data_IF_302288132227
#
_entry.id   IF_302288132227
#
_cell.length_a   1.000
_cell.length_b   1.000
_cell.length_c   1.000
_cell.angle_alpha   90.00
_cell.angle_beta   90.00
_cell.angle_gamma   90.00
#
_symmetry.space_group_name_H-M   'P 1'
#
loop_
_entity.id
_entity.type
_entity.pdbx_description
1 polymer ?
#
# COMPACT_ATOMS: atom_id res chain seq x y z
N UNK A 1 17.01 14.61 -11.95
CA UNK A 1 16.50 14.97 -10.54
C UNK A 1 15.00 16.22 -10.13
N UNK A 2 13.90 15.62 -10.36
CA UNK A 2 12.84 16.43 -10.19
C UNK A 2 12.27 16.02 -8.38
N UNK A 3 12.70 16.76 -7.62
CA UNK A 3 11.90 17.17 -6.53
C UNK A 3 10.87 17.81 -7.19
N UNK A 4 9.33 17.05 -6.82
CA UNK A 4 8.58 17.53 -5.94
C UNK A 4 7.65 18.11 -4.76
N UNK A 5 8.12 18.59 -4.07
CA UNK A 5 7.77 18.89 -3.01
C UNK A 5 6.54 19.13 -2.87
N UNK A 6 5.38 18.07 -2.03
CA UNK A 6 4.11 17.93 -2.05
C UNK A 6 4.18 18.86 -0.63
N UNK A 7 3.37 20.24 -0.93
CA UNK A 7 3.42 20.96 0.58
C UNK A 7 1.94 20.46 1.12
N UNK A 8 2.02 19.44 2.19
CA UNK A 8 1.15 18.62 3.04
C UNK A 8 0.87 20.04 3.63
N UNK A 9 -0.76 20.39 3.96
CA UNK A 9 -1.19 21.23 5.09
C UNK A 9 -0.45 21.13 6.28
N UNK A 10 0.03 22.52 6.36
CA UNK A 10 0.06 23.79 7.88
C UNK A 10 0.28 22.64 9.50
N UNK A 11 0.19 21.31 9.11
CA UNK A 11 -0.12 20.51 10.10
C UNK A 11 0.79 19.49 10.20
N UNK A 12 1.88 19.07 9.03
CA UNK A 12 2.68 18.03 8.56
C UNK A 12 3.55 18.44 9.21
N UNK A 13 4.67 18.55 10.08
CA UNK A 13 5.87 19.35 10.07
C UNK A 13 6.87 17.63 10.91
N UNK A 14 7.73 18.04 9.68
CA UNK A 14 9.38 17.35 9.71
C UNK A 14 9.51 15.71 9.52
N UNK A 15 10.08 15.67 8.56
CA UNK A 15 10.50 14.07 7.76
C UNK A 15 12.30 13.80 7.82
N UNK A 16 12.07 13.25 8.51
CA UNK A 16 13.46 12.41 9.15
C UNK A 16 13.26 11.65 7.96
N UNK A 17 14.31 11.75 7.40
CA UNK A 17 15.03 10.68 5.73
C UNK A 17 15.56 9.41 7.32
N UNK A 18 15.02 8.37 6.77
CA UNK A 18 15.48 7.27 7.24
C UNK A 18 15.48 6.27 6.60
N UNK A 19 16.74 5.81 5.60
CA UNK A 19 17.20 4.92 4.28
C UNK A 19 16.74 3.52 5.35
N UNK A 20 16.73 2.52 4.16
CA UNK A 20 16.79 1.46 4.11
C UNK A 20 16.03 0.97 5.44
N UNK A 21 14.56 -0.06 5.36
CA UNK A 21 14.28 -1.05 5.96
C UNK A 21 13.80 -2.28 4.68
N UNK A 22 15.16 -2.66 5.09
CA UNK A 22 14.96 -4.22 5.09
C UNK A 22 14.97 -5.15 6.12
N UNK A 23 14.14 -5.49 6.64
CA UNK A 23 13.37 -6.46 7.32
C UNK A 23 12.22 -5.97 8.12
N UNK A 24 11.45 -6.68 7.73
CA UNK A 24 9.92 -7.20 8.64
C UNK A 24 9.17 -6.17 9.07
N UNK A 25 7.88 -6.49 8.10
CA UNK A 25 6.79 -6.19 8.65
C UNK A 25 6.50 -7.43 9.99
N UNK A 26 6.91 -7.17 11.14
CA UNK A 26 7.05 -8.03 12.11
C UNK A 26 5.50 -8.08 12.81
N UNK A 27 4.22 -8.40 11.94
CA UNK A 27 3.47 -8.67 12.85
C UNK A 27 3.74 -9.50 13.81
N UNK A 28 3.15 -9.28 15.16
CA UNK A 28 3.30 -9.14 16.79
C UNK A 28 3.46 -10.66 16.36
N UNK A 29 4.35 -10.85 17.24
CA UNK A 29 4.63 -12.52 17.67
C UNK A 29 3.21 -13.24 17.87
N UNK A 30 2.15 -12.60 18.93
CA UNK A 30 0.71 -13.19 19.04
C UNK A 30 0.02 -13.37 17.45
N UNK A 31 0.34 -13.18 16.29
CA UNK A 31 -0.26 -13.61 14.83
C UNK A 31 0.54 -14.78 14.79
N UNK A 32 1.56 -14.94 14.97
CA UNK A 32 1.60 -16.62 14.88
C UNK A 32 1.44 -17.76 14.82
N UNK A 33 0.07 -18.08 14.95
CA UNK A 33 -0.66 -19.15 15.43
C UNK A 33 -2.02 -19.21 14.69
N UNK A 34 -2.54 -18.63 13.94
CA UNK A 34 -3.89 -18.76 12.86
C UNK A 34 -3.88 -18.60 11.34
N UNK A 35 -4.25 -19.59 11.18
CA UNK A 35 -4.14 -19.55 9.78
C UNK A 35 -5.35 -18.14 8.50
N UNK A 36 -4.95 -17.45 9.00
CA UNK A 36 -5.81 -16.17 8.39
C UNK A 36 -4.55 -15.52 7.34
N UNK A 37 -4.46 -15.18 6.39
CA UNK A 37 -3.54 -14.72 5.46
C UNK A 37 -4.43 -13.19 5.28
N UNK A 38 -5.04 -12.59 5.82
CA UNK A 38 -5.58 -11.50 5.93
C UNK A 38 -5.74 -11.31 6.96
N UNK A 39 -5.84 -9.65 7.11
CA UNK A 39 -5.81 -8.59 8.23
C UNK A 39 -7.39 -8.23 7.55
N UNK A 40 -7.93 -8.35 8.97
CA UNK A 40 -9.40 -7.26 8.86
C UNK A 40 -9.37 -6.20 9.37
N UNK A 41 -9.91 -5.04 8.25
CA UNK A 41 -10.08 -3.64 8.87
C UNK A 41 -11.17 -2.85 7.95
N UNK A 42 -11.73 -2.05 8.23
CA UNK A 42 -12.81 -0.87 7.63
C UNK A 42 -11.94 0.29 7.24
N UNK A 43 -10.72 0.73 7.61
CA UNK A 43 -9.97 2.31 7.79
C UNK A 43 -9.02 1.71 6.07
N UNK A 44 -8.94 0.29 5.88
CA UNK A 44 -8.04 0.46 4.86
C UNK A 44 -8.69 1.08 3.30
N UNK A 45 -7.91 1.73 2.94
CA UNK A 45 -7.79 2.37 1.24
C UNK A 45 -6.89 2.55 0.64
N UNK A 46 -6.62 2.34 -0.88
CA UNK A 46 -5.89 2.35 -2.15
C UNK A 46 -6.11 3.87 -2.59
N UNK A 47 -4.98 4.90 -2.86
CA UNK A 47 -5.24 5.54 -4.25
C UNK A 47 -4.36 5.91 -4.77
N UNK A 48 -5.21 6.94 -6.01
CA UNK A 48 -4.13 7.19 -7.13
C UNK A 48 -4.27 8.96 -7.67
N UNK A 49 -3.24 9.17 -7.47
CA UNK A 49 -2.91 10.68 -7.45
C UNK A 49 -2.89 10.95 -9.06
N UNK A 50 -3.45 12.25 -9.39
CA UNK A 50 -3.20 12.39 -10.79
C UNK A 50 -2.75 13.96 -11.17
N UNK A 51 -1.01 13.79 -11.03
CA UNK A 51 -0.25 15.00 -11.39
C UNK A 51 -1.31 16.55 -10.89
N UNK A 52 -1.05 16.73 -9.25
CA UNK A 52 -2.08 17.43 -8.73
C UNK A 52 -3.34 17.55 -8.67
N UNK A 53 -3.69 17.06 -9.85
CA UNK A 53 -5.57 17.38 -9.70
C UNK A 53 -6.24 16.46 -9.10
N UNK A 54 -6.62 16.43 -7.56
CA UNK A 54 -7.42 16.27 -7.12
C UNK A 54 -9.20 15.42 -7.69
N UNK A 55 -9.38 16.13 -8.26
CA UNK A 55 -10.53 15.84 -9.38
C UNK A 55 -10.53 14.75 -10.27
N UNK A 56 -9.24 14.31 -10.56
CA UNK A 56 -9.41 13.07 -11.51
C UNK A 56 -8.36 12.10 -10.77
N UNK A 57 -7.99 12.30 -9.13
CA UNK A 57 -7.49 11.42 -7.88
C UNK A 57 -8.62 10.21 -7.61
N UNK A 58 -8.34 9.26 -7.59
CA UNK A 58 -9.20 8.16 -7.15
C UNK A 58 -8.70 8.14 -5.83
N UNK A 59 -9.51 7.81 -5.03
CA UNK A 59 -9.64 7.24 -3.73
C UNK A 59 -10.70 6.37 -3.65
N UNK A 60 -10.03 4.68 -3.21
CA UNK A 60 -10.90 3.78 -3.23
C UNK A 60 -10.76 2.70 -1.83
N UNK A 61 -11.73 2.91 -1.54
CA UNK A 61 -12.05 2.24 -0.17
C UNK A 61 -12.49 0.81 0.12
N UNK A 62 -11.83 -0.01 0.81
CA UNK A 62 -11.87 -1.45 1.27
C UNK A 62 -13.66 -2.04 1.02
N UNK A 63 -14.15 -2.57 0.59
CA UNK A 63 -15.39 -2.57 0.43
C UNK A 63 -15.60 -4.40 1.31
N UNK A 64 -14.88 -5.30 1.03
CA UNK A 64 -14.45 -6.93 1.58
C UNK A 64 -13.17 -6.81 2.21
N UNK A 65 -13.94 -5.78 4.00
CA UNK A 65 -13.08 -5.87 5.27
C UNK A 65 -12.33 -7.06 5.58
N UNK A 66 -12.78 -8.16 5.23
CA UNK A 66 -12.40 -9.87 5.75
C UNK A 66 -11.23 -10.12 5.29
N UNK A 67 -11.07 -9.73 3.75
CA UNK A 67 -9.62 -9.58 3.00
C UNK A 67 -8.94 -8.56 2.69
N UNK A 68 -9.03 -7.41 3.20
CA UNK A 68 -7.99 -6.13 3.35
C UNK A 68 -6.85 -6.05 3.15
N UNK A 69 -5.99 -6.46 3.83
CA UNK A 69 -4.59 -6.65 3.60
C UNK A 69 -3.97 -8.11 3.89
N UNK A 70 -3.36 -8.81 2.40
CA UNK A 70 -3.29 -9.97 2.81
C UNK A 70 -1.53 -10.00 3.03
N UNK A 71 -1.42 -10.93 3.99
CA UNK A 71 0.13 -11.02 4.20
C UNK A 71 0.77 -12.60 4.58
N UNK A 72 0.00 -13.20 3.20
CA UNK A 72 0.37 -14.94 2.61
C UNK A 72 1.99 -14.89 2.61
N UNK A 73 2.20 -16.00 2.27
CA UNK A 73 3.68 -16.72 1.93
C UNK A 73 4.03 -16.27 0.94
N UNK A 74 3.32 -16.22 -0.05
CA UNK A 74 3.63 -15.31 -1.05
C UNK A 74 4.26 -13.52 -1.64
N UNK A 75 3.92 -13.15 -0.04
CA UNK A 75 3.96 -11.80 -0.53
C UNK A 75 5.39 -11.19 0.64
N UNK A 76 5.95 -11.28 -0.78
CA UNK A 76 7.73 -10.20 0.28
C UNK A 76 7.63 -8.96 0.63
N UNK A 77 6.21 -8.15 0.52
CA UNK A 77 6.18 -6.81 0.52
C UNK A 77 3.72 -7.07 0.82
N UNK A 78 3.48 -5.42 0.83
CA UNK A 78 2.52 -5.30 1.12
C UNK A 78 1.71 -5.86 0.12
N UNK A 79 0.41 -6.68 0.39
CA UNK A 79 -0.60 -6.60 -0.39
C UNK A 79 -2.34 -6.17 -0.20
N UNK A 80 -2.75 -5.27 -0.74
CA UNK A 80 -4.01 -4.63 -0.81
C UNK A 80 -5.08 -5.71 -1.28
N UNK A 81 -5.53 -6.64 -0.47
CA UNK A 81 -6.24 -7.81 -0.63
C UNK A 81 -5.79 -8.34 -1.64
N UNK A 82 -6.24 -9.67 -2.12
CA UNK A 82 -5.27 -10.40 -2.67
C UNK A 82 -5.32 -10.31 -4.56
N UNK A 83 -5.83 -8.59 -5.10
CA UNK A 83 -5.22 -8.23 -6.48
C UNK A 83 -5.31 -6.86 -6.18
N UNK A 84 -5.89 -5.75 -5.38
CA UNK A 84 -6.07 -4.59 -6.01
C UNK A 84 -4.95 -3.54 -5.95
N UNK A 85 -3.87 -4.11 -5.10
CA UNK A 85 -2.51 -3.72 -5.18
C UNK A 85 -1.67 -4.35 -4.83
N UNK A 86 -0.34 -5.14 -5.04
CA UNK A 86 0.20 -5.72 -4.44
C UNK A 86 2.24 -5.74 -5.45
N UNK A 87 2.80 -6.27 -4.38
CA UNK A 87 4.21 -6.26 -4.53
C UNK A 87 4.25 -7.58 -5.77
N UNK A 88 4.96 -7.40 -6.52
CA UNK A 88 5.43 -9.01 -7.14
C UNK A 88 6.44 -10.03 -6.49
N UNK A 89 6.38 -10.81 -7.22
CA UNK A 89 7.40 -11.62 -6.74
C UNK A 89 8.83 -11.33 -6.34
N UNK A 90 9.85 -12.07 -5.41
CA UNK A 90 11.00 -11.26 -5.30
C UNK A 90 12.21 -11.47 -6.41
N UNK A 91 12.31 -11.81 -7.27
CA UNK A 91 13.26 -12.30 -8.29
C UNK A 91 12.64 -10.64 -9.15
N UNK A 92 11.83 -9.66 -9.26
CA UNK A 92 11.51 -8.98 -9.70
C UNK A 92 10.91 -7.47 -8.55
N UNK A 93 11.95 -6.96 -7.92
CA UNK A 93 10.73 -5.99 -6.76
C UNK A 93 9.89 -5.27 -7.43
N UNK A 94 10.26 -4.50 -8.66
CA UNK A 94 9.87 -2.99 -9.22
C UNK A 94 8.67 -3.92 -10.36
N UNK A 95 8.64 -5.22 -9.81
CA UNK A 95 7.20 -5.67 -10.69
C UNK A 95 6.04 -5.77 -9.54
N UNK A 96 4.41 -5.04 -9.84
CA UNK A 96 3.69 -4.93 -9.22
C UNK A 96 2.54 -5.57 -9.65
N UNK A 97 1.69 -5.85 -9.21
CA UNK A 97 0.19 -6.21 -9.54
C UNK A 97 -1.17 -5.62 -9.25
N UNK A 98 -2.20 -4.89 -10.06
CA UNK A 98 -3.06 -4.46 -9.72
C UNK A 98 -4.50 -4.88 -10.78
N UNK A 99 -5.18 -5.07 -9.69
CA UNK A 99 -6.71 -5.48 -10.45
C UNK A 99 -7.82 -5.31 -9.11
N UNK A 100 -9.06 -4.48 -9.76
CA UNK A 100 -9.53 -4.36 -9.08
C UNK A 100 -10.54 -5.79 -8.23
N UNK A 101 -10.09 -5.93 -7.30
CA UNK A 101 -11.07 -7.26 -6.22
C UNK A 101 -12.29 -6.80 -5.13
N UNK A 102 -11.35 -6.24 -3.69
CA UNK A 102 -12.03 -6.52 -2.63
C UNK A 102 -12.12 -4.93 -2.18
N UNK A 103 -11.89 -3.89 -3.03
CA UNK A 103 -11.68 -1.99 -3.13
C UNK A 103 -12.52 -1.57 -3.96
N UNK A 104 -13.74 -1.06 -3.80
CA UNK A 104 -14.99 -0.14 -4.54
C UNK A 104 -14.64 -0.04 -5.90
N UNK A 105 -12.89 1.12 -6.01
CA UNK A 105 -12.99 1.15 -7.21
C UNK A 105 -11.38 0.67 -7.74
N UNK A 106 -11.39 0.65 -9.06
CA UNK A 106 -9.89 0.25 -9.81
C UNK A 106 -9.20 1.78 -9.13
N UNK A 107 -7.80 2.02 -9.23
CA UNK A 107 -7.11 2.98 -9.04
C UNK A 107 -6.14 2.74 -10.02
N UNK A 108 -6.32 1.82 -11.04
CA UNK A 108 -5.20 2.69 -12.75
C UNK A 108 -6.68 2.03 -13.67
N UNK A 109 -6.52 2.43 -14.59
CA UNK A 109 -7.32 2.07 -16.02
C UNK A 109 -6.56 0.79 -16.65
N UNK A 110 -5.55 0.36 -16.10
CA UNK A 110 -5.59 -0.89 -16.71
C UNK A 110 -5.24 -1.92 -15.71
N UNK A 111 -5.66 -3.17 -15.48
CA UNK A 111 -5.58 -4.15 -14.93
C UNK A 111 -4.03 -5.26 -15.34
N UNK A 112 -3.64 -6.05 -14.17
CA UNK A 112 -2.15 -7.13 -14.00
C UNK A 112 -1.20 -6.46 -13.75
N UNK A 113 -0.41 -6.79 -14.43
CA UNK A 113 1.53 -6.61 -13.81
C UNK A 113 1.73 -5.08 -14.73
N UNK A 114 2.74 -4.63 -13.65
CA UNK A 114 3.36 -3.16 -14.05
C UNK A 114 4.62 -3.20 -13.55
N UNK A 115 5.84 -2.49 -13.98
CA UNK A 115 6.72 -1.41 -12.98
C UNK A 115 6.87 -0.56 -12.45
N UNK A 116 6.96 -0.39 -11.11
CA UNK A 116 7.27 0.93 -10.38
C UNK A 116 9.13 1.10 -10.61
N UNK A 117 8.94 2.62 -10.43
CA UNK A 117 10.47 2.91 -10.05
C UNK A 117 11.23 2.73 -8.95
N UNK A 118 10.03 3.30 -8.11
CA UNK A 118 10.54 3.26 -6.48
C UNK A 118 9.01 3.31 -5.45
N UNK A 119 9.09 3.00 -4.25
CA UNK A 119 8.37 2.88 -3.37
C UNK A 119 8.92 3.36 -2.24
N UNK A 120 8.26 3.63 -1.10
CA UNK A 120 8.46 4.07 0.24
C UNK A 120 6.81 3.85 1.26
N UNK A 121 7.71 3.42 2.34
CA UNK A 121 6.70 3.49 3.67
C UNK A 121 6.90 4.00 4.59
N UNK A 122 6.01 4.93 5.13
CA UNK A 122 5.67 5.77 6.17
C UNK A 122 4.86 5.22 6.97
N UNK A 123 5.28 5.06 8.43
CA UNK A 123 4.29 4.53 9.78
C UNK A 123 3.86 6.69 10.11
N UNK A 124 2.85 6.70 10.37
CA UNK A 124 1.95 7.34 11.04
C UNK A 124 1.91 7.48 12.56
N UNK A 125 3.01 7.78 13.59
CA UNK A 125 2.94 8.08 14.71
C UNK A 125 1.91 9.04 15.40
N UNK A 126 0.59 8.75 16.34
CA UNK A 126 0.02 10.16 16.96
C UNK A 126 0.89 10.58 17.85
N UNK A 127 0.96 12.16 18.04
CA UNK A 127 1.12 12.61 18.73
C UNK A 127 0.48 12.43 20.45
N UNK A 128 0.82 11.81 21.37
CA UNK A 128 0.56 11.99 22.65
C UNK A 128 0.03 12.91 23.26
#
# INVERSE_FOLDING_TARGET
MFRQSFDVSSGFRRFARVSTFRQGFDVSPRFRRFVKRYATTADSFIFSLKNGNLNQSILSRVKDTSIAINYGSISQGPWFSGNDLGMGNISDPKKWHCKKYAYDKPIRTSDGWFSIDEYEVFQVCKNI
#
